data_IF_698583195906
#
_entry.id   IF_698583195906
#
_cell.length_a   1.000
_cell.length_b   1.000
_cell.length_c   1.000
_cell.angle_alpha   90.00
_cell.angle_beta   90.00
_cell.angle_gamma   90.00
#
_symmetry.space_group_name_H-M   'P 1'
#
loop_
_entity.id
_entity.type
_entity.pdbx_description
1 polymer ?
#
# COMPACT_ATOMS: atom_id res chain seq x y z
N UNK A 1 43.00 -5.74 37.17
CA UNK A 1 41.90 -5.47 37.47
C UNK A 1 41.80 -3.89 37.29
N UNK A 2 40.90 -3.40 36.69
CA UNK A 2 40.02 -1.89 36.50
C UNK A 2 39.89 -1.96 35.48
N UNK A 3 38.47 -2.16 35.15
CA UNK A 3 37.82 -1.75 33.83
C UNK A 3 37.07 -0.51 34.08
N UNK A 4 37.83 0.34 32.67
CA UNK A 4 37.33 1.27 32.31
C UNK A 4 35.97 1.49 31.64
N UNK A 5 34.59 1.45 32.34
CA UNK A 5 33.53 1.60 31.48
C UNK A 5 33.58 2.91 30.80
N UNK A 6 33.81 2.72 29.39
CA UNK A 6 33.35 3.58 28.29
C UNK A 6 31.74 3.72 27.99
N UNK A 7 31.52 5.00 28.25
CA UNK A 7 29.98 5.48 28.40
C UNK A 7 29.96 5.85 26.52
N UNK A 8 29.28 4.84 25.86
CA UNK A 8 28.79 5.23 24.64
C UNK A 8 27.12 5.87 24.74
N UNK A 9 27.15 6.65 25.00
CA UNK A 9 25.93 7.51 24.18
C UNK A 9 26.05 7.64 23.11
N UNK A 10 25.16 7.31 22.33
CA UNK A 10 24.99 7.71 21.43
C UNK A 10 24.29 8.38 20.80
N UNK A 11 24.29 9.55 20.34
CA UNK A 11 22.95 10.65 20.22
C UNK A 11 22.61 10.22 18.57
N UNK A 12 21.21 9.59 18.48
CA UNK A 12 20.42 10.45 17.81
C UNK A 12 19.41 9.06 17.63
N UNK A 13 18.68 8.64 18.64
CA UNK A 13 17.13 8.91 18.78
C UNK A 13 16.49 9.44 17.88
N UNK A 14 16.21 9.81 16.69
CA UNK A 14 15.37 10.09 15.73
C UNK A 14 13.88 10.14 16.52
N UNK A 15 12.96 10.79 17.08
CA UNK A 15 11.76 10.54 17.61
C UNK A 15 11.16 11.23 16.26
N UNK A 16 11.01 9.82 15.69
CA UNK A 16 9.71 10.10 14.29
C UNK A 16 8.27 9.56 15.24
N UNK A 17 7.84 10.83 16.17
CA UNK A 17 6.54 10.48 16.55
C UNK A 17 5.33 10.65 15.30
N UNK A 18 5.08 9.80 15.43
CA UNK A 18 3.34 9.10 14.77
C UNK A 18 2.90 10.45 14.24
N UNK A 19 3.59 10.04 12.69
CA UNK A 19 2.38 10.31 11.46
C UNK A 19 2.10 10.02 10.88
N UNK A 20 0.65 10.02 11.16
CA UNK A 20 -0.82 9.07 10.91
C UNK A 20 -0.41 8.98 9.38
N UNK A 21 0.24 8.31 8.87
CA UNK A 21 -0.24 7.49 7.25
C UNK A 21 -1.60 7.59 7.39
N UNK A 22 -2.26 8.85 6.59
CA UNK A 22 -3.57 8.57 6.23
C UNK A 22 -3.62 7.54 5.14
N UNK A 23 -5.03 6.74 5.31
CA UNK A 23 -5.17 5.62 4.51
C UNK A 23 -5.22 5.80 3.28
N UNK A 24 -4.28 5.21 2.21
CA UNK A 24 -5.11 5.55 0.70
C UNK A 24 -6.05 5.05 0.84
N UNK A 25 -6.64 5.98 -0.67
CA UNK A 25 -8.13 5.79 -1.28
C UNK A 25 -7.85 4.76 -2.28
N UNK A 26 -9.29 4.24 -2.45
CA UNK A 26 -9.15 2.96 -3.45
C UNK A 26 -8.43 3.21 -4.93
N UNK A 27 -8.74 4.90 -5.39
CA UNK A 27 -8.27 5.16 -6.54
C UNK A 27 -6.38 5.56 -6.40
N UNK A 28 -6.42 6.44 -5.33
CA UNK A 28 -4.67 6.29 -5.09
C UNK A 28 -4.30 4.90 -4.81
N UNK A 29 -4.75 4.05 -4.65
CA UNK A 29 -3.86 2.61 -4.66
C UNK A 29 -4.14 2.30 -5.99
N UNK A 30 -5.09 2.29 -7.01
CA UNK A 30 -4.80 1.73 -8.49
C UNK A 30 -4.29 2.80 -8.97
N UNK A 31 -4.02 4.40 -8.90
CA UNK A 31 -2.77 5.25 -9.78
C UNK A 31 -1.77 4.55 -8.88
N UNK A 32 -1.57 4.19 -7.97
CA UNK A 32 0.12 4.21 -7.38
C UNK A 32 1.00 2.71 -8.57
N UNK A 33 -0.04 1.83 -7.97
CA UNK A 33 0.02 0.60 -8.90
C UNK A 33 0.67 0.67 -10.32
N UNK A 34 -0.57 1.66 -11.23
CA UNK A 34 -0.56 1.92 -12.47
C UNK A 34 0.90 2.10 -12.46
N UNK A 35 1.62 3.69 -11.71
CA UNK A 35 2.51 4.48 -11.76
C UNK A 35 3.59 3.55 -11.60
N UNK A 36 3.56 2.39 -10.69
CA UNK A 36 4.90 1.67 -10.57
C UNK A 36 5.24 0.71 -12.10
N UNK A 37 3.96 0.16 -12.13
CA UNK A 37 3.75 -0.85 -13.53
C UNK A 37 4.67 -0.51 -14.67
N UNK A 38 4.16 1.31 -14.85
CA UNK A 38 4.57 1.93 -16.23
C UNK A 38 5.99 2.35 -16.15
N UNK A 39 6.34 2.68 -14.63
CA UNK A 39 7.68 2.68 -14.27
C UNK A 39 8.56 2.10 -14.47
N UNK A 40 8.59 0.65 -14.40
CA UNK A 40 9.02 -0.69 -14.02
C UNK A 40 9.34 -1.10 -15.85
N UNK A 41 8.29 -1.06 -16.00
CA UNK A 41 8.18 -1.42 -17.99
C UNK A 41 8.83 -0.68 -18.46
N UNK A 42 8.86 0.94 -18.20
CA UNK A 42 10.29 2.10 -18.96
C UNK A 42 11.52 1.80 -18.38
N UNK A 43 11.56 0.95 -17.45
CA UNK A 43 12.82 0.29 -16.97
C UNK A 43 13.60 -0.44 -18.17
N UNK A 44 12.37 -1.69 -18.04
CA UNK A 44 12.80 -2.87 -18.97
C UNK A 44 13.41 -2.08 -20.54
N UNK A 45 12.37 -1.43 -20.99
CA UNK A 45 11.58 -1.18 -22.59
C UNK A 45 12.84 -0.23 -22.70
N UNK A 46 13.69 0.27 -22.31
CA UNK A 46 14.54 1.24 -22.54
C UNK A 46 16.01 0.42 -22.51
N UNK A 47 15.98 -0.93 -22.61
CA UNK A 47 17.53 -1.77 -22.47
C UNK A 47 17.44 -2.41 -24.19
N UNK A 48 18.03 -1.88 -24.87
CA UNK A 48 18.74 -2.37 -26.41
C UNK A 48 20.15 -3.13 -25.90
N UNK A 49 20.78 -4.07 -25.94
CA UNK A 49 22.12 -4.16 -25.43
C UNK A 49 22.99 -3.56 -26.86
N UNK A 50 22.32 -3.68 -27.58
CA UNK A 50 23.03 -2.96 -29.29
C UNK A 50 22.79 -0.96 -29.04
N UNK A 51 22.10 -0.56 -27.85
CA UNK A 51 22.06 0.94 -27.90
C UNK A 51 22.32 1.17 -26.37
N UNK A 52 22.91 0.31 -25.80
CA UNK A 52 23.85 0.76 -24.36
C UNK A 52 24.46 1.37 -24.64
N UNK A 53 24.56 2.90 -24.00
CA UNK A 53 25.54 3.86 -23.79
C UNK A 53 25.50 4.15 -22.34
N UNK A 54 26.89 4.37 -22.06
CA UNK A 54 27.38 5.42 -20.36
C UNK A 54 27.65 6.22 -20.84
N UNK A 55 27.34 7.58 -20.26
CA UNK A 55 27.65 8.47 -20.17
C UNK A 55 29.09 9.07 -19.56
N UNK A 56 30.25 9.52 -19.79
CA UNK A 56 31.61 9.54 -18.84
C UNK A 56 31.76 11.08 -19.14
N UNK A 57 32.06 11.77 -18.65
CA UNK A 57 32.78 12.96 -18.08
C UNK A 57 34.18 12.78 -18.73
N UNK A 58 34.57 13.86 -19.66
CA UNK A 58 36.05 14.35 -19.80
C UNK A 58 36.43 15.12 -19.82
N UNK A 59 37.54 15.97 -19.21
CA UNK A 59 37.75 17.09 -19.26
C UNK A 59 37.53 18.37 -19.85
N UNK A 60 36.55 18.99 -20.09
CA UNK A 60 36.40 20.32 -20.96
C UNK A 60 35.14 19.37 -21.82
N UNK A 61 34.58 18.29 -21.66
CA UNK A 61 33.31 17.78 -22.82
C UNK A 61 32.53 17.09 -21.64
N UNK A 62 31.27 17.32 -21.73
CA UNK A 62 30.07 16.66 -20.95
C UNK A 62 29.65 15.71 -21.30
N UNK A 63 29.78 14.88 -22.51
CA UNK A 63 29.80 13.39 -22.79
C UNK A 63 30.99 12.71 -23.63
N UNK A 64 31.04 11.67 -23.53
CA UNK A 64 32.28 10.69 -23.84
C UNK A 64 31.21 10.09 -24.64
N UNK A 65 30.94 9.28 -26.21
CA UNK A 65 30.71 8.13 -26.44
C UNK A 65 31.47 6.88 -25.86
N UNK A 66 30.76 6.02 -26.39
CA UNK A 66 31.54 4.65 -26.39
C UNK A 66 32.48 4.45 -27.53
N UNK A 67 32.43 4.84 -28.32
CA UNK A 67 34.03 5.03 -29.72
C UNK A 67 34.65 5.89 -29.04
N UNK A 68 34.87 7.25 -28.63
CA UNK A 68 35.29 7.94 -28.34
C UNK A 68 36.18 7.31 -27.19
N UNK A 69 35.66 6.69 -26.31
CA UNK A 69 36.30 5.98 -25.41
C UNK A 69 37.46 5.00 -25.70
N UNK A 70 36.86 3.87 -26.57
CA UNK A 70 37.56 3.25 -27.41
C UNK A 70 38.87 3.52 -28.45
N UNK A 71 38.83 4.44 -28.37
CA UNK A 71 39.90 5.40 -29.49
C UNK A 71 40.81 5.53 -28.44
N UNK A 72 40.52 6.06 -27.08
CA UNK A 72 42.08 5.76 -25.79
C UNK A 72 43.01 4.58 -26.21
N UNK A 73 43.76 4.98 -25.44
CA UNK A 73 44.98 3.81 -25.09
C UNK A 73 44.76 2.83 -23.95
N UNK A 74 44.85 1.92 -24.08
CA UNK A 74 44.37 0.77 -22.97
C UNK A 74 45.00 0.77 -22.06
N UNK A 75 46.47 1.57 -21.71
CA UNK A 75 46.38 2.54 -20.53
C UNK A 75 45.85 3.54 -19.96
N UNK A 76 45.37 4.32 -20.43
CA UNK A 76 44.55 5.22 -19.97
C UNK A 76 42.99 4.74 -19.75
N UNK A 77 42.14 3.66 -20.43
CA UNK A 77 41.36 3.56 -20.18
C UNK A 77 41.07 2.12 -18.59
N UNK A 78 42.40 1.61 -18.73
CA UNK A 78 42.61 0.91 -17.58
C UNK A 78 42.85 1.93 -16.04
N UNK A 79 43.85 3.30 -16.58
CA UNK A 79 43.85 4.25 -15.52
C UNK A 79 42.65 4.73 -14.91
N UNK A 80 41.46 5.12 -15.98
CA UNK A 80 39.95 5.67 -15.49
C UNK A 80 39.26 4.14 -14.46
N UNK A 81 39.70 3.13 -14.93
CA UNK A 81 38.87 2.15 -14.09
C UNK A 81 39.29 1.98 -13.18
N UNK A 82 40.49 1.67 -12.77
CA UNK A 82 41.72 1.71 -11.38
C UNK A 82 40.72 3.01 -10.38
N UNK A 83 40.69 4.66 -11.38
CA UNK A 83 40.22 5.50 -10.38
C UNK A 83 38.31 5.05 -10.06
N UNK A 84 37.65 4.67 -10.82
CA UNK A 84 36.71 4.04 -10.76
C UNK A 84 36.23 3.38 -9.39
N UNK A 85 37.08 2.37 -9.42
CA UNK A 85 37.26 1.25 -8.63
C UNK A 85 37.53 1.88 -6.86
N UNK A 86 38.46 2.42 -6.87
CA UNK A 86 39.02 3.13 -6.14
C UNK A 86 37.97 4.79 -5.45
N UNK A 87 36.75 5.03 -6.14
CA UNK A 87 36.33 6.46 -6.06
C UNK A 87 35.15 5.89 -4.62
N UNK A 88 35.00 7.00 -3.92
CA UNK A 88 34.65 6.46 -2.50
C UNK A 88 33.44 7.43 -2.65
N UNK A 89 32.98 7.93 -3.05
CA UNK A 89 32.32 9.08 -3.43
C UNK A 89 30.93 8.29 -5.17
N UNK A 90 31.27 7.01 -5.15
CA UNK A 90 30.54 6.93 -6.31
C UNK A 90 29.60 6.23 -6.14
N UNK A 91 28.60 7.28 -6.10
CA UNK A 91 26.70 6.77 -6.04
C UNK A 91 27.20 6.27 -4.20
N UNK A 92 26.58 7.27 -3.68
CA UNK A 92 26.35 6.47 -2.20
C UNK A 92 24.96 5.93 -2.34
N UNK A 93 24.61 4.86 -2.45
CA UNK A 93 23.59 3.79 -2.59
C UNK A 93 23.56 3.71 -1.01
N UNK A 94 22.17 3.14 -1.00
CA UNK A 94 22.00 2.52 0.55
C UNK A 94 22.82 1.18 1.19
N UNK A 95 22.97 0.83 0.25
CA UNK A 95 23.31 -0.41 -0.31
C UNK A 95 24.44 -0.69 -0.91
N UNK A 96 25.81 -0.82 -0.10
CA UNK A 96 26.80 -1.01 -1.08
C UNK A 96 27.11 -2.34 -1.91
N UNK A 97 26.30 -3.16 -1.79
CA UNK A 97 26.35 -4.22 -2.98
C UNK A 97 25.54 -3.68 -4.47
N UNK A 98 25.11 -2.52 -4.22
CA UNK A 98 24.21 -2.03 -5.62
C UNK A 98 25.64 -0.97 -6.18
N UNK A 99 26.38 -0.76 -5.13
CA UNK A 99 27.70 0.41 -5.65
C UNK A 99 28.42 -0.50 -6.24
N UNK A 100 29.01 -1.81 -5.85
CA UNK A 100 29.72 -2.50 -6.26
C UNK A 100 29.41 -3.37 -8.09
N UNK A 101 28.05 -3.68 -7.93
CA UNK A 101 27.43 -3.72 -9.40
C UNK A 101 27.66 -2.66 -10.25
N UNK A 102 27.20 -1.49 -9.73
CA UNK A 102 27.49 -0.46 -10.58
C UNK A 102 29.00 0.02 -11.38
N UNK A 103 29.70 -0.30 -10.32
CA UNK A 103 31.33 -0.04 -10.81
C UNK A 103 31.81 -0.76 -11.52
N UNK A 104 31.36 -1.70 -10.98
CA UNK A 104 31.73 -3.39 -12.50
C UNK A 104 31.16 -2.97 -14.25
N UNK A 105 29.96 -2.80 -14.27
CA UNK A 105 29.35 -2.13 -15.16
C UNK A 105 29.88 -1.45 -15.91
N UNK A 106 29.96 -0.04 -15.16
CA UNK A 106 31.01 1.39 -15.79
C UNK A 106 32.68 0.59 -16.43
N UNK A 107 33.18 -0.08 -15.33
CA UNK A 107 34.64 -0.95 -15.67
C UNK A 107 34.69 -1.79 -17.21
N UNK A 108 33.57 -2.77 -16.83
CA UNK A 108 33.29 -3.16 -18.18
C UNK A 108 33.18 -2.76 -19.28
N UNK A 109 32.62 -1.55 -19.27
CA UNK A 109 32.08 -0.54 -20.53
C UNK A 109 33.75 -0.27 -20.76
N UNK A 110 34.55 0.38 -19.73
CA UNK A 110 35.34 1.36 -20.11
C UNK A 110 36.67 0.43 -21.00
N UNK A 111 36.62 -0.66 -20.53
CA UNK A 111 37.55 -1.79 -20.87
C UNK A 111 37.22 -2.11 -22.00
N UNK A 112 36.28 -1.92 -22.97
CA UNK A 112 35.73 -2.36 -24.32
C UNK A 112 34.55 -3.58 -24.02
N UNK A 113 34.16 -3.92 -23.04
CA UNK A 113 32.96 -5.10 -23.12
C UNK A 113 31.87 -4.93 -22.78
N UNK A 114 31.53 -3.89 -24.27
CA UNK A 114 30.18 -3.47 -24.11
C UNK A 114 28.50 -3.88 -23.71
N UNK A 115 28.67 -5.08 -24.39
CA UNK A 115 27.89 -6.69 -24.42
C UNK A 115 27.84 -6.92 -22.91
N UNK A 116 28.92 -7.52 -22.55
CA UNK A 116 28.95 -7.43 -21.15
C UNK A 116 28.34 -6.86 -20.38
N UNK A 117 28.67 -5.35 -20.50
CA UNK A 117 28.74 -4.42 -19.61
C UNK A 117 26.75 -4.01 -19.44
N UNK A 118 26.40 -3.85 -20.56
CA UNK A 118 24.69 -4.13 -20.64
C UNK A 118 24.19 -5.14 -20.32
N UNK A 119 24.77 -6.50 -20.34
CA UNK A 119 23.85 -7.61 -19.44
C UNK A 119 24.03 -7.85 -18.03
N UNK A 120 24.97 -7.34 -17.87
CA UNK A 120 25.02 -7.05 -16.21
C UNK A 120 24.17 -5.92 -15.96
N UNK A 121 24.20 -4.80 -16.63
CA UNK A 121 23.34 -4.01 -16.38
C UNK A 121 21.85 -4.13 -16.20
N UNK A 122 21.47 -4.87 -17.29
CA UNK A 122 20.45 -5.26 -17.60
C UNK A 122 19.47 -6.78 -15.93
N UNK A 123 20.43 -7.14 -15.35
CA UNK A 123 20.34 -8.00 -14.51
C UNK A 123 20.55 -7.32 -13.01
N UNK A 124 21.47 -6.58 -13.10
CA UNK A 124 20.84 -5.32 -12.09
C UNK A 124 20.14 -4.65 -11.85
N UNK A 125 18.99 -4.44 -13.16
CA UNK A 125 17.80 -3.74 -13.09
C UNK A 125 16.54 -4.80 -13.03
N UNK A 126 16.76 -5.77 -12.64
CA UNK A 126 16.05 -7.06 -13.02
C UNK A 126 16.24 -7.05 -11.35
N UNK A 127 17.39 -7.76 -10.90
CA UNK A 127 17.44 -7.28 -9.31
C UNK A 127 16.80 -6.91 -8.45
N UNK A 128 16.83 -5.12 -8.60
CA UNK A 128 16.26 -4.07 -8.48
C UNK A 128 14.81 -3.99 -8.47
N UNK A 129 14.35 -4.60 -9.15
CA UNK A 129 12.70 -4.61 -9.37
C UNK A 129 11.93 -5.78 -8.39
N UNK A 130 13.12 -6.95 -8.37
CA UNK A 130 12.80 -8.34 -7.21
C UNK A 130 12.92 -8.25 -6.23
N UNK A 131 13.97 -7.08 -5.90
CA UNK A 131 14.05 -7.06 -4.11
C UNK A 131 13.67 -5.74 -3.77
N UNK A 132 13.21 -4.24 -4.89
CA UNK A 132 12.71 -3.40 -4.19
C UNK A 132 11.57 -2.80 -4.66
N UNK A 133 11.04 -3.34 -5.98
CA UNK A 133 9.57 -2.98 -5.94
C UNK A 133 8.65 -3.89 -6.24
N UNK A 134 8.92 -5.41 -6.53
CA UNK A 134 8.02 -6.51 -6.59
C UNK A 134 7.20 -6.49 -5.00
N UNK A 135 7.77 -6.45 -3.98
CA UNK A 135 7.46 -6.71 -2.66
C UNK A 135 6.26 -5.37 -2.54
N UNK A 136 6.67 -4.11 -2.43
CA UNK A 136 5.68 -2.80 -2.56
C UNK A 136 4.70 -3.24 -3.79
N UNK A 137 4.42 -3.39 -4.61
CA UNK A 137 3.38 -3.92 -5.63
C UNK A 137 2.37 -5.25 -5.16
N UNK A 138 3.34 -5.91 -4.79
CA UNK A 138 2.44 -7.00 -4.20
C UNK A 138 1.27 -6.61 -2.77
N UNK A 139 1.57 -5.43 -2.04
CA UNK A 139 1.50 -5.19 -1.02
C UNK A 139 0.07 -3.92 -1.00
N UNK A 140 0.16 -2.86 -2.60
CA UNK A 140 -0.64 -2.64 -2.86
C UNK A 140 -2.05 -3.52 -3.74
N UNK A 141 -1.64 -4.25 -4.07
CA UNK A 141 -2.78 -5.35 -4.89
C UNK A 141 -3.29 -5.95 -3.65
N UNK A 142 -2.73 -6.44 -2.44
CA UNK A 142 -3.53 -6.99 -0.84
C UNK A 142 -4.16 -5.26 -0.79
N UNK A 143 -4.09 -4.32 -0.74
CA UNK A 143 -4.41 -3.84 0.06
C UNK A 143 -5.74 -3.25 -0.96
N UNK A 144 -5.77 -3.12 -2.13
CA UNK A 144 -6.89 -2.82 -3.14
C UNK A 144 -7.72 -3.73 -3.01
N UNK A 145 -7.10 -5.17 -3.07
CA UNK A 145 -8.24 -6.62 -2.76
C UNK A 145 -8.81 -6.42 -1.41
N UNK A 146 -8.40 -6.15 -0.64
CA UNK A 146 -9.07 -6.11 0.72
C UNK A 146 -9.84 -4.85 0.74
N UNK A 147 -9.71 -3.99 -0.12
CA UNK A 147 -10.84 -2.36 -0.02
C UNK A 147 -12.22 -2.91 -1.34
N UNK A 148 -11.60 -3.69 -1.79
CA UNK A 148 -12.46 -4.36 -2.85
C UNK A 148 -13.33 -4.89 -2.21
N UNK A 149 -13.04 -5.82 -1.47
CA UNK A 149 -13.89 -7.01 -0.61
C UNK A 149 -14.68 -6.97 0.75
N UNK A 150 -14.09 -5.05 1.44
CA UNK A 150 -14.53 -4.40 2.35
C UNK A 150 -15.79 -3.44 1.83
N UNK A 151 -15.56 -2.54 0.87
CA UNK A 151 -16.86 -1.93 -0.15
C UNK A 151 -17.93 -2.92 -0.75
N UNK A 152 -17.56 -4.03 -0.56
CA UNK A 152 -19.00 -5.23 -1.24
C UNK A 152 -19.61 -5.31 0.46
N UNK A 153 -18.42 -5.76 1.32
CA UNK A 153 -18.84 -6.56 2.51
C UNK A 153 -20.12 -5.42 3.36
N UNK A 154 -19.97 -4.06 3.63
CA UNK A 154 -20.39 -3.20 3.99
C UNK A 154 -21.97 -3.25 3.74
N UNK A 155 -22.12 -3.09 2.15
CA UNK A 155 -23.56 -2.84 1.86
C UNK A 155 -23.99 -4.86 1.73
N UNK A 156 -25.09 -4.79 2.93
CA UNK A 156 -26.13 -5.92 2.75
C UNK A 156 -25.14 -6.96 3.86
N UNK A 157 -24.82 -6.67 4.67
CA UNK A 157 -24.80 -7.57 6.37
C UNK A 157 -25.40 -7.11 7.06
N UNK A 158 -26.81 -6.82 6.70
CA UNK A 158 -28.29 -7.01 7.26
C UNK A 158 -27.86 -8.12 8.78
N UNK A 159 -28.09 -7.46 9.99
CA UNK A 159 -28.01 -8.49 11.05
C UNK A 159 -28.97 -10.06 11.16
N UNK A 160 -28.58 -10.76 11.64
CA UNK A 160 -29.74 -11.92 11.76
C UNK A 160 -30.50 -11.93 12.55
N UNK A 161 -30.53 -10.49 13.14
CA UNK A 161 -32.26 -10.47 14.08
C UNK A 161 -32.74 -9.43 13.28
N UNK A 162 -32.89 -9.10 12.01
CA UNK A 162 -33.59 -7.77 11.00
C UNK A 162 -34.91 -9.09 10.98
N UNK A 163 -34.78 -9.83 10.76
CA UNK A 163 -36.37 -10.26 10.10
C UNK A 163 -36.71 -10.77 11.71
N UNK A 164 -36.60 -10.85 12.70
CA UNK A 164 -36.72 -11.35 13.88
C UNK A 164 -37.81 -10.31 14.47
N UNK A 165 -37.23 -9.33 13.94
CA UNK A 165 -37.47 -7.55 14.38
C UNK A 165 -38.78 -7.29 13.84
N UNK A 166 -38.62 -7.18 12.54
CA UNK A 166 -39.57 -7.02 11.36
C UNK A 166 -40.81 -8.18 11.99
N UNK A 167 -40.70 -9.48 11.83
CA UNK A 167 -41.96 -9.94 12.37
C UNK A 167 -42.74 -9.79 13.92
N UNK A 168 -41.81 -8.99 15.03
CA UNK A 168 -42.34 -8.94 15.87
C UNK A 168 -42.55 -7.43 15.91
N UNK A 169 -42.40 -6.32 15.37
CA UNK A 169 -42.73 -5.22 14.84
C UNK A 169 -44.42 -5.37 14.07
N UNK A 170 -44.41 -6.70 12.99
CA UNK A 170 -45.63 -6.68 12.44
C UNK A 170 -46.96 -6.81 13.40
N UNK A 171 -46.77 -8.07 14.34
CA UNK A 171 -47.46 -8.71 15.26
C UNK A 171 -47.66 -7.61 16.35
N UNK A 172 -46.90 -7.10 16.86
CA UNK A 172 -47.24 -5.89 17.48
C UNK A 172 -48.23 -4.78 16.92
N UNK A 173 -47.77 -4.43 15.96
CA UNK A 173 -48.54 -3.41 15.16
C UNK A 173 -50.09 -3.71 14.84
N UNK A 174 -50.36 -4.92 13.93
CA UNK A 174 -51.48 -5.57 14.17
C UNK A 174 -52.25 -5.31 15.56
N UNK A 175 -51.54 -6.10 16.46
CA UNK A 175 -52.54 -5.76 17.75
C UNK A 175 -52.54 -4.43 18.43
N UNK A 176 -51.50 -3.71 18.43
CA UNK A 176 -51.78 -2.34 18.99
C UNK A 176 -51.12 -1.11 17.69
N UNK A 177 -52.09 -1.39 16.40
CA UNK A 177 -51.65 -0.59 15.79
C UNK A 177 -51.44 1.79 16.02
N UNK A 178 -51.65 1.71 17.54
CA UNK A 178 -51.07 3.14 17.73
C UNK A 178 -49.46 3.02 17.95
N UNK A 179 -48.91 1.86 18.17
CA UNK A 179 -47.61 1.61 19.04
C UNK A 179 -46.61 2.53 18.15
N UNK A 180 -45.67 3.18 18.70
CA UNK A 180 -44.73 4.12 18.09
C UNK A 180 -43.62 3.66 18.08
N UNK A 181 -43.27 3.96 16.80
CA UNK A 181 -41.44 3.09 16.00
C UNK A 181 -40.58 3.47 17.00
N UNK A 182 -40.22 4.21 17.61
CA UNK A 182 -38.86 4.41 18.51
C UNK A 182 -39.68 4.16 20.14
N UNK A 183 -40.68 3.88 20.64
CA UNK A 183 -41.00 2.97 21.71
C UNK A 183 -41.01 1.18 20.98
N UNK A 184 -41.09 1.16 20.03
CA UNK A 184 -40.76 -0.28 19.53
C UNK A 184 -39.79 -0.96 19.47
N UNK A 185 -38.98 0.25 18.67
CA UNK A 185 -37.75 -0.54 18.37
C UNK A 185 -36.87 -0.35 20.28
N UNK A 186 -37.04 0.49 20.82
CA UNK A 186 -36.15 0.37 22.06
C UNK A 186 -36.47 -1.20 22.81
N UNK A 187 -37.66 -1.52 23.09
CA UNK A 187 -38.75 -2.72 23.78
C UNK A 187 -37.75 -4.07 22.57
N UNK A 188 -38.05 -3.69 21.76
CA UNK A 188 -37.28 -5.08 20.77
C UNK A 188 -35.78 -5.04 20.55
N UNK A 189 -35.16 -4.01 20.85
CA UNK A 189 -33.81 -4.32 21.65
C UNK A 189 -33.45 -4.48 22.90
N UNK A 190 -34.39 -4.22 23.54
CA UNK A 190 -34.81 -4.90 24.75
C UNK A 190 -34.76 -6.74 24.87
N UNK A 191 -36.19 -7.04 24.05
CA UNK A 191 -36.41 -8.73 24.24
C UNK A 191 -34.99 -9.47 23.41
N UNK A 192 -34.20 -8.32 22.46
CA UNK A 192 -33.41 -9.53 21.66
C UNK A 192 -32.14 -9.26 22.59
N UNK A 193 -31.66 -8.46 23.69
CA UNK A 193 -30.48 -8.23 24.44
C UNK A 193 -30.54 -8.98 25.39
N UNK A 194 -32.05 -9.74 25.85
CA UNK A 194 -31.85 -10.77 26.57
C UNK A 194 -31.65 -12.11 26.30
N UNK A 195 -31.82 -12.41 24.35
CA UNK A 195 -31.94 -13.51 24.25
C UNK A 195 -30.32 -13.97 23.29
N UNK A 196 -29.65 -12.87 23.25
CA UNK A 196 -28.56 -12.37 22.23
C UNK A 196 -27.40 -11.75 22.82
N UNK A 197 -26.29 -12.26 22.51
CA UNK A 197 -25.23 -11.04 22.57
C UNK A 197 -24.69 -10.06 21.35
N UNK A 198 -25.11 -10.23 20.27
CA UNK A 198 -25.03 -9.10 19.67
C UNK A 198 -26.15 -8.58 18.41
N UNK A 199 -26.39 -7.85 19.50
CA UNK A 199 -27.99 -7.14 19.54
C UNK A 199 -27.82 -5.67 18.32
N UNK A 200 -28.45 -5.46 17.43
CA UNK A 200 -28.28 -4.01 17.00
C UNK A 200 -28.81 -3.20 17.78
N UNK A 201 -28.26 -1.76 17.71
CA UNK A 201 -28.20 -0.92 18.31
C UNK A 201 -29.72 -0.35 17.49
N UNK A 202 -30.44 0.30 19.16
CA UNK A 202 -31.93 0.77 18.63
C UNK A 202 -32.12 1.47 17.56
N UNK A 203 -31.03 2.28 17.03
CA UNK A 203 -30.91 3.07 15.86
C UNK A 203 -30.99 2.47 14.65
N UNK A 204 -30.63 0.99 14.46
CA UNK A 204 -30.13 0.33 13.89
C UNK A 204 -32.02 -0.50 13.61
N UNK A 205 -32.38 -0.67 14.51
CA UNK A 205 -33.83 -1.41 14.56
C UNK A 205 -34.71 -0.50 14.09
N UNK A 206 -34.93 0.68 14.37
CA UNK A 206 -35.34 1.61 13.77
C UNK A 206 -35.87 1.94 12.64
N UNK A 207 -34.31 2.52 11.84
CA UNK A 207 -33.85 2.52 10.26
C UNK A 207 -34.76 1.02 9.72
N UNK A 208 -34.71 -0.12 10.45
CA UNK A 208 -35.51 -1.51 9.67
C UNK A 208 -36.94 -1.22 9.67
N UNK A 209 -37.69 -0.94 10.76
CA UNK A 209 -38.78 -0.68 10.76
C UNK A 209 -39.55 0.63 9.53
N UNK A 210 -38.52 1.88 9.66
CA UNK A 210 -38.65 2.71 8.60
C UNK A 210 -38.23 2.13 7.41
N UNK A 211 -38.14 1.59 6.78
CA UNK A 211 -37.48 0.97 5.79
C UNK A 211 -38.41 0.27 5.23
N UNK A 212 -38.96 -0.94 6.13
CA UNK A 212 -39.55 -1.82 6.01
C UNK A 212 -41.13 -1.00 5.15
N UNK A 213 -41.64 -0.33 5.45
CA UNK A 213 -43.04 0.15 5.35
C UNK A 213 -44.15 -0.13 6.27
N UNK A 214 -43.91 -0.94 6.86
CA UNK A 214 -44.99 -1.54 7.83
C UNK A 214 -45.16 -1.17 8.90
N UNK A 215 -45.01 0.53 9.11
CA UNK A 215 -45.45 1.33 10.12
C UNK A 215 -46.63 1.74 10.22
N UNK A 216 -47.99 1.76 10.92
CA UNK A 216 -49.12 1.99 10.72
C UNK A 216 -49.22 3.87 10.76
N UNK A 217 -49.81 4.37 9.85
CA UNK A 217 -50.11 6.09 10.22
C UNK A 217 -51.08 6.26 11.04
N UNK A 218 -50.93 5.72 12.23
CA UNK A 218 -52.10 6.02 13.23
C UNK A 218 -51.59 7.14 14.31
N UNK A 219 -52.78 8.06 14.69
CA UNK A 219 -52.33 9.12 15.87
C UNK A 219 -53.83 8.88 16.79
N UNK A 220 -53.55 9.39 18.31
CA UNK A 220 -52.49 9.19 18.83
C UNK A 220 -51.42 8.18 18.81
N UNK A 221 -49.75 8.58 18.80
CA UNK A 221 -48.98 7.13 19.21
C UNK A 221 -48.96 6.79 20.22
N UNK A 222 -48.89 5.73 20.86
CA UNK A 222 -48.95 4.99 22.17
C UNK A 222 -47.55 4.35 22.80
N UNK A 223 -46.90 4.45 23.71
CA UNK A 223 -46.01 4.54 24.20
C UNK A 223 -45.63 3.15 25.49
N UNK A 224 -47.14 2.87 25.93
CA UNK A 224 -47.37 1.84 26.73
C UNK A 224 -48.33 0.66 25.99
N UNK A 225 -47.80 -0.11 25.74
CA UNK A 225 -48.03 -1.51 25.17
C UNK A 225 -47.02 -2.85 25.64
N UNK A 226 -47.46 -3.99 25.52
CA UNK A 226 -46.43 -5.13 25.29
C UNK A 226 -46.41 -5.52 23.89
N UNK A 227 -44.91 -6.13 23.86
CA UNK A 227 -44.36 -6.15 22.09
C UNK A 227 -44.92 -7.86 22.89
N UNK A 228 -45.25 -7.97 21.03
CA UNK A 228 -46.36 -9.30 20.77
C UNK A 228 -44.64 -9.85 20.16
N UNK A 229 -44.36 -11.50 20.37
CA UNK A 229 -43.50 -12.60 20.28
C UNK A 229 -43.93 -13.24 19.58
#
# INVERSE_FOLDING_TARGET
>A
MKEDKINTQSPNGSNLKGREVRKKTLKQLEDDLEYYKSFIGRCVESKNVQTFNLSFGLKGKHSVSYEDIQELPLEERYSWAMKLINDKDFFNGKDGESEGIHKAIRVLYLLGFRELAAAVDMMAVDYSVSKYYQPKIEDIQAQIKHKKMTSKGGKGRTSRHKDIALQIAEKTWHETPGASMASLSKKIHAYLDRKHTDVPETETIEKWLKDSGLNPNISPKVRNYDLVV
#
